data_IF_455066662065
#
_entry.id   IF_455066662065
#
_cell.length_a   1.000
_cell.length_b   1.000
_cell.length_c   1.000
_cell.angle_alpha   90.00
_cell.angle_beta   90.00
_cell.angle_gamma   90.00
#
_symmetry.space_group_name_H-M   'P 1'
#
loop_
_entity.id
_entity.type
_entity.pdbx_description
1 polymer ?
#
# COMPACT_ATOMS: atom_id res chain seq x y z
N UNK A 1 22.80 7.88 -6.90
CA UNK A 1 22.60 9.07 -8.17
C UNK A 1 23.66 8.13 -9.24
N UNK A 2 23.18 8.16 -10.67
CA UNK A 2 24.00 7.62 -11.78
C UNK A 2 24.45 9.25 -12.41
N UNK A 3 25.67 8.94 -12.83
CA UNK A 3 26.22 9.76 -13.88
C UNK A 3 26.78 8.99 -15.18
N UNK A 4 26.32 9.43 -15.87
CA UNK A 4 26.24 9.26 -17.60
C UNK A 4 27.32 10.45 -18.47
N UNK A 5 28.21 10.01 -18.56
CA UNK A 5 29.12 10.96 -19.60
C UNK A 5 29.27 10.44 -21.28
N UNK A 6 28.52 11.37 -22.18
CA UNK A 6 28.44 10.63 -23.53
C UNK A 6 29.33 11.84 -24.30
N UNK A 7 29.90 11.50 -25.38
CA UNK A 7 30.88 11.96 -25.84
C UNK A 7 30.55 12.14 -27.49
N UNK A 8 30.16 13.35 -28.18
CA UNK A 8 29.67 13.58 -29.35
C UNK A 8 30.35 14.82 -30.18
N UNK A 9 30.25 13.88 -31.02
CA UNK A 9 31.37 14.45 -32.38
C UNK A 9 30.15 14.77 -33.27
N UNK A 10 30.41 16.60 -33.78
CA UNK A 10 29.64 16.63 -34.87
C UNK A 10 30.77 17.08 -35.99
N UNK A 11 30.48 16.64 -37.60
CA UNK A 11 30.79 16.89 -38.88
C UNK A 11 30.30 18.29 -39.17
N UNK A 12 30.41 19.27 -39.74
CA UNK A 12 30.58 20.29 -40.17
C UNK A 12 29.28 20.30 -41.31
N UNK A 13 27.78 20.77 -40.57
CA UNK A 13 26.89 20.69 -41.98
C UNK A 13 25.81 19.09 -41.12
N UNK A 14 26.85 18.21 -40.82
CA UNK A 14 26.49 17.12 -40.21
C UNK A 14 25.35 16.67 -38.98
N UNK A 15 24.84 15.45 -38.47
CA UNK A 15 24.44 15.30 -37.55
C UNK A 15 25.28 15.30 -36.72
N UNK A 16 24.58 15.17 -34.40
CA UNK A 16 25.49 14.52 -33.57
C UNK A 16 25.86 13.11 -33.77
N UNK A 17 27.12 12.55 -33.67
CA UNK A 17 27.08 11.59 -33.84
C UNK A 17 27.69 11.16 -32.54
N UNK A 18 27.22 9.83 -31.61
CA UNK A 18 27.75 9.50 -30.00
C UNK A 18 28.75 8.53 -30.05
N UNK A 19 30.26 9.29 -30.05
CA UNK A 19 31.46 8.17 -30.04
C UNK A 19 32.02 7.62 -28.70
N UNK A 20 31.43 7.63 -27.69
CA UNK A 20 31.27 7.15 -26.79
C UNK A 20 30.58 7.31 -25.40
N UNK A 21 30.34 6.36 -24.58
CA UNK A 21 29.54 6.78 -23.54
C UNK A 21 30.29 6.01 -22.13
N UNK A 22 29.85 6.40 -20.78
CA UNK A 22 30.52 6.07 -19.85
C UNK A 22 29.67 6.13 -18.66
N UNK A 23 29.12 4.92 -17.97
CA UNK A 23 28.73 5.58 -16.26
C UNK A 23 29.18 5.21 -15.24
N UNK A 24 28.91 5.83 -14.32
CA UNK A 24 29.13 5.71 -13.07
C UNK A 24 27.72 5.67 -11.59
N UNK A 25 28.38 5.07 -10.91
CA UNK A 25 27.44 5.49 -9.84
C UNK A 25 28.05 6.58 -8.93
N UNK A 26 27.29 6.84 -8.44
CA UNK A 26 27.91 7.98 -7.30
C UNK A 26 27.03 7.91 -6.08
N UNK A 27 27.70 7.17 -4.78
CA UNK A 27 26.77 7.07 -3.48
C UNK A 27 27.01 8.52 -3.11
N UNK A 28 25.50 8.82 -2.91
CA UNK A 28 25.12 9.70 -1.98
C UNK A 28 25.20 8.95 -0.46
N UNK A 29 25.84 9.75 0.39
CA UNK A 29 26.00 9.80 1.88
C UNK A 29 25.65 11.36 2.46
N UNK A 30 25.29 10.29 3.95
CA UNK A 30 24.55 11.39 4.62
C UNK A 30 25.22 12.18 4.70
N UNK A 31 26.56 12.78 4.94
CA UNK A 31 27.38 14.28 4.86
C UNK A 31 27.19 14.39 3.45
N UNK A 32 27.13 14.07 2.35
CA UNK A 32 27.46 14.73 0.84
C UNK A 32 26.47 16.31 0.95
N UNK A 33 27.54 17.33 0.85
CA UNK A 33 26.59 18.56 1.24
C UNK A 33 25.50 18.29 -0.40
N UNK A 34 24.50 19.09 -0.41
CA UNK A 34 23.37 19.81 -1.05
C UNK A 34 23.81 21.09 -1.64
N UNK A 35 23.44 20.65 -2.74
CA UNK A 35 23.51 22.22 -3.87
C UNK A 35 22.67 23.50 -3.63
N UNK A 36 23.45 24.73 -3.10
CA UNK A 36 23.23 25.80 -2.15
C UNK A 36 21.95 26.38 -2.97
N UNK A 37 22.07 26.10 -4.45
CA UNK A 37 20.95 26.72 -5.87
C UNK A 37 19.74 25.85 -5.46
N UNK A 38 20.13 24.49 -5.64
CA UNK A 38 18.90 23.42 -5.74
C UNK A 38 18.10 23.97 -4.25
N UNK A 39 18.79 23.93 -3.30
CA UNK A 39 18.19 24.00 -1.81
C UNK A 39 17.34 25.74 -1.98
N UNK A 40 17.74 26.63 -2.03
CA UNK A 40 17.24 28.03 -2.19
C UNK A 40 15.78 28.20 -3.37
N UNK A 41 16.09 27.07 -4.52
CA UNK A 41 14.96 27.12 -5.63
C UNK A 41 14.24 26.05 -5.13
N UNK A 42 14.06 25.73 -3.89
CA UNK A 42 13.03 23.87 -3.53
C UNK A 42 12.54 25.09 -2.09
N UNK A 43 13.18 25.52 -1.38
CA UNK A 43 13.30 25.96 -0.40
C UNK A 43 11.45 26.73 -0.15
N UNK A 44 11.31 27.52 -0.99
CA UNK A 44 9.81 28.20 -0.75
C UNK A 44 8.30 26.74 -0.90
N UNK A 45 8.35 26.05 -1.96
CA UNK A 45 7.71 24.78 -2.37
C UNK A 45 7.87 23.90 -1.15
N UNK A 46 9.44 23.88 -0.09
CA UNK A 46 9.36 22.98 1.04
C UNK A 46 8.78 23.45 2.11
N UNK A 47 8.67 24.73 2.63
CA UNK A 47 7.96 25.23 3.58
C UNK A 47 6.87 25.49 3.38
N UNK A 48 6.28 25.21 2.38
CA UNK A 48 5.08 25.34 1.72
C UNK A 48 4.29 24.11 2.23
N UNK A 49 5.05 23.33 1.77
CA UNK A 49 4.63 21.78 1.97
C UNK A 49 4.86 21.44 3.46
N UNK A 50 5.71 21.99 4.40
CA UNK A 50 5.43 21.28 5.83
C UNK A 50 4.66 22.24 6.26
N UNK A 51 4.20 23.54 5.91
CA UNK A 51 3.07 24.37 6.63
C UNK A 51 1.34 23.61 6.56
N UNK A 52 1.68 23.07 5.02
CA UNK A 52 0.40 22.33 5.13
C UNK A 52 0.17 21.10 5.85
N UNK A 53 1.13 20.31 5.69
CA UNK A 53 1.19 19.01 6.45
C UNK A 53 1.21 19.18 7.69
N UNK A 54 1.91 20.32 8.29
CA UNK A 54 1.50 20.09 10.07
C UNK A 54 0.19 20.85 10.42
N UNK A 55 -0.60 21.18 9.59
CA UNK A 55 -2.14 21.85 9.65
C UNK A 55 -2.79 20.38 10.46
N UNK A 56 -3.28 21.03 11.53
CA UNK A 56 -4.49 19.80 12.57
C UNK A 56 -5.74 19.76 11.23
N UNK A 57 -5.93 18.24 11.17
CA UNK A 57 -7.22 18.04 10.35
C UNK A 57 -8.24 17.46 11.49
N UNK A 58 -7.98 16.59 12.12
CA UNK A 58 -8.92 15.69 12.92
C UNK A 58 -8.52 15.94 14.32
N UNK A 59 -9.21 15.38 15.53
CA UNK A 59 -8.83 14.94 16.61
C UNK A 59 -9.51 13.36 16.46
N UNK A 60 -7.80 12.61 17.63
CA UNK A 60 -8.41 10.90 17.14
C UNK A 60 -8.30 10.54 19.17
N UNK A 61 -8.99 9.86 19.25
CA UNK A 61 -9.52 9.55 20.86
C UNK A 61 -8.32 8.49 21.22
N UNK A 62 -7.71 7.89 20.46
CA UNK A 62 -7.06 6.85 21.23
C UNK A 62 -5.50 6.68 19.82
N UNK A 63 -4.28 6.32 20.12
CA UNK A 63 -3.64 6.10 19.25
C UNK A 63 -3.84 4.64 18.85
N UNK A 64 -3.98 4.88 17.38
CA UNK A 64 -3.69 4.19 16.08
C UNK A 64 -2.56 3.70 15.76
N UNK A 65 -2.03 2.62 15.12
CA UNK A 65 -1.02 2.10 14.58
C UNK A 65 -1.14 0.59 13.66
N UNK A 66 0.30 0.41 13.14
CA UNK A 66 -0.16 -0.06 11.57
C UNK A 66 0.79 -1.30 11.94
N UNK A 67 1.36 -1.24 13.49
CA UNK A 67 2.47 -2.43 13.29
C UNK A 67 2.23 -3.85 13.30
N UNK A 68 0.65 -4.27 13.82
CA UNK A 68 0.19 -5.34 13.75
C UNK A 68 -0.75 -5.54 12.38
N UNK A 69 -1.07 -4.67 12.23
CA UNK A 69 -2.34 -4.72 10.74
C UNK A 69 -2.18 -5.22 9.45
N UNK A 70 -1.34 -6.14 9.99
CA UNK A 70 -0.93 -7.08 8.24
C UNK A 70 -1.51 -8.87 9.30
N UNK A 71 -1.50 -9.08 10.34
CA UNK A 71 -1.51 -9.93 10.98
C UNK A 71 -2.81 -10.37 11.73
N UNK A 72 -3.53 -9.08 12.35
CA UNK A 72 -4.51 -8.81 13.28
C UNK A 72 -5.57 -7.87 12.66
N UNK A 73 -6.95 -7.87 13.08
CA UNK A 73 -7.91 -7.09 13.16
C UNK A 73 -7.25 -5.70 13.66
N UNK A 74 -7.16 -4.44 13.44
CA UNK A 74 -6.79 -3.46 14.23
C UNK A 74 -7.54 -2.34 14.08
N UNK A 75 -7.63 -1.21 14.73
CA UNK A 75 -8.71 -0.05 14.27
C UNK A 75 -8.01 1.04 13.25
N UNK A 76 -7.05 0.98 13.42
CA UNK A 76 -6.41 1.56 11.88
C UNK A 76 -6.97 1.19 10.68
N UNK A 77 -6.89 -0.35 10.66
CA UNK A 77 -6.97 -0.79 9.31
C UNK A 77 -8.59 -0.67 8.96
N UNK A 78 -9.14 -0.62 10.23
CA UNK A 78 -10.70 -0.68 9.88
C UNK A 78 -10.75 1.19 9.35
N UNK A 79 -10.46 2.14 10.32
CA UNK A 79 -10.55 3.02 10.01
C UNK A 79 -10.83 3.43 8.27
N UNK A 80 -9.55 2.73 7.65
CA UNK A 80 -9.24 2.60 6.46
C UNK A 80 -10.88 2.71 5.47
N UNK A 81 -10.80 0.84 5.80
CA UNK A 81 -11.87 0.24 5.58
C UNK A 81 -12.99 1.44 5.47
N UNK A 82 -13.19 1.72 6.78
CA UNK A 82 -14.94 2.65 6.62
C UNK A 82 -14.92 3.67 6.50
N UNK A 83 -13.88 4.25 5.36
CA UNK A 83 -13.79 5.45 4.84
C UNK A 83 -13.63 4.92 3.15
N UNK A 84 -13.56 4.34 2.84
CA UNK A 84 -13.19 3.47 1.63
C UNK A 84 -14.91 3.50 1.30
N UNK A 85 -15.90 2.02 2.37
CA UNK A 85 -17.14 1.81 2.12
C UNK A 85 -17.79 3.12 2.36
N UNK A 86 -17.66 3.76 2.97
CA UNK A 86 -19.05 4.89 2.75
C UNK A 86 -18.56 6.01 1.67
N UNK A 87 -17.29 6.01 1.38
CA UNK A 87 -17.93 7.20 -0.04
C UNK A 87 -17.96 6.17 -1.02
N UNK A 88 -17.35 4.77 -1.43
CA UNK A 88 -18.06 4.08 -2.33
C UNK A 88 -19.63 3.33 -2.47
N UNK A 89 -20.05 3.69 -1.03
CA UNK A 89 -21.38 3.31 -0.70
C UNK A 89 -21.30 1.72 -0.83
N UNK A 90 -19.84 0.72 -0.12
CA UNK A 90 -19.59 -0.39 -0.75
C UNK A 90 -20.09 -1.38 0.68
N UNK A 91 -20.39 -2.78 -0.06
CA UNK A 91 -21.00 -3.82 0.88
C UNK A 91 -19.29 -4.12 1.51
N UNK A 92 -18.50 -4.39 0.96
CA UNK A 92 -17.02 -4.58 1.11
C UNK A 92 -15.87 -3.90 0.66
N UNK A 93 -14.87 -4.11 1.45
CA UNK A 93 -13.72 -2.90 1.03
C UNK A 93 -12.66 -3.59 0.79
N UNK A 94 -11.92 -3.54 0.06
CA UNK A 94 -10.43 -4.26 0.33
C UNK A 94 -9.16 -2.95 -0.26
N UNK A 95 -8.22 -3.52 1.05
CA UNK A 95 -7.31 -2.29 1.07
C UNK A 95 -6.10 -3.06 1.73
N UNK A 96 -4.93 -2.68 0.97
CA UNK A 96 -3.40 -3.10 1.88
C UNK A 96 -3.07 -2.22 2.74
N UNK A 97 -2.41 -2.32 3.83
CA UNK A 97 -1.78 -1.54 4.73
C UNK A 97 -0.51 -1.26 4.06
N UNK A 98 -0.25 -0.25 3.74
CA UNK A 98 0.88 0.41 2.87
C UNK A 98 1.69 0.74 3.59
N UNK A 99 1.72 1.07 4.69
CA UNK A 99 2.86 1.84 5.71
C UNK A 99 2.21 0.71 7.15
N UNK A 100 3.31 0.01 7.77
CA UNK A 100 2.96 -0.61 8.61
C UNK A 100 3.42 0.08 9.83
N UNK A 101 4.43 1.12 9.58
CA UNK A 101 4.96 1.34 10.62
C UNK A 101 4.24 2.91 10.97
N UNK A 102 3.38 3.47 10.43
CA UNK A 102 2.74 4.32 10.58
C UNK A 102 1.80 4.17 11.83
N UNK A 103 1.59 5.64 12.37
CA UNK A 103 0.89 6.14 14.04
C UNK A 103 0.14 7.56 13.59
N UNK A 104 -0.64 7.13 14.34
CA UNK A 104 -1.90 8.30 14.29
C UNK A 104 -1.93 8.90 16.02
N UNK A 105 -1.32 9.81 16.31
CA UNK A 105 -1.36 9.74 17.77
C UNK A 105 -2.60 10.15 18.28
N UNK A 106 -2.88 9.82 19.84
CA UNK A 106 -3.94 10.35 20.34
C UNK A 106 -4.24 12.20 19.91
N UNK A 107 -5.17 12.58 20.03
CA UNK A 107 -5.68 14.36 20.11
C UNK A 107 -5.45 14.82 18.81
N UNK A 108 -4.76 16.00 18.34
CA UNK A 108 -4.56 15.98 17.60
C UNK A 108 -3.71 15.40 16.38
N UNK A 109 -4.74 15.12 15.13
CA UNK A 109 -4.15 14.76 14.06
C UNK A 109 -3.94 15.72 12.51
N UNK A 110 -2.78 15.52 12.36
CA UNK A 110 -2.52 16.70 11.12
C UNK A 110 -2.38 15.97 9.72
N UNK A 111 -2.16 16.37 8.55
CA UNK A 111 -2.37 16.07 7.49
C UNK A 111 -1.45 15.53 6.85
N UNK A 112 0.12 15.16 7.89
CA UNK A 112 1.00 14.86 8.04
C UNK A 112 0.74 12.95 8.15
N UNK A 113 0.03 13.44 9.56
CA UNK A 113 0.12 11.70 9.66
C UNK A 113 -1.14 10.77 8.89
N UNK A 114 -2.10 11.63 8.03
CA UNK A 114 -3.01 11.06 7.07
C UNK A 114 -2.29 11.02 6.03
N UNK A 115 -1.34 11.89 5.51
CA UNK A 115 -0.57 11.61 4.32
C UNK A 115 0.44 9.77 4.64
N UNK A 116 0.74 10.00 5.63
CA UNK A 116 1.64 8.73 5.99
C UNK A 116 0.82 7.35 6.09
N UNK A 117 -0.69 7.31 6.27
CA UNK A 117 -1.59 6.57 5.81
C UNK A 117 -1.46 5.68 4.61
N UNK A 118 -1.30 6.09 3.63
CA UNK A 118 -1.97 6.42 1.86
C UNK A 118 -0.58 6.90 1.38
N UNK A 119 0.25 6.30 0.59
CA UNK A 119 1.67 6.89 0.20
C UNK A 119 1.18 7.37 -0.97
N UNK A 120 0.17 6.42 -1.91
CA UNK A 120 -0.05 6.71 -3.28
C UNK A 120 -0.86 7.31 -3.70
N UNK A 121 -0.89 8.23 -4.27
CA UNK A 121 -2.32 8.87 -4.99
C UNK A 121 -3.23 7.92 -5.95
N UNK A 122 -3.63 7.22 -5.35
CA UNK A 122 -4.64 6.75 -5.63
C UNK A 122 -6.08 6.87 -6.21
N UNK A 123 -7.02 6.94 -6.94
CA UNK A 123 -9.03 6.95 -7.04
C UNK A 123 -9.36 5.61 -6.23
N UNK A 124 -10.51 5.88 -5.48
CA UNK A 124 -11.39 5.11 -4.86
C UNK A 124 -12.10 4.32 -6.06
N UNK A 125 -12.07 3.26 -6.46
CA UNK A 125 -13.37 2.57 -7.26
C UNK A 125 -14.21 2.10 -6.41
N UNK A 126 -15.28 1.79 -7.09
CA UNK A 126 -16.27 0.92 -6.31
C UNK A 126 -17.33 0.18 -7.94
N UNK A 127 -16.89 -1.38 -7.37
CA UNK A 127 -17.58 -2.24 -8.32
C UNK A 127 -18.66 -3.25 -8.34
N UNK A 128 -19.09 -3.11 -9.39
CA UNK A 128 -20.26 -4.50 -9.23
C UNK A 128 -19.39 -5.72 -8.95
N UNK A 129 -19.89 -6.72 -8.49
CA UNK A 129 -18.95 -7.97 -8.17
C UNK A 129 -19.87 -9.00 -7.46
N UNK A 130 -19.38 -9.65 -6.78
CA UNK A 130 -20.07 -11.18 -6.53
C UNK A 130 -19.45 -11.76 -5.36
N UNK A 131 -19.81 -13.24 -4.26
CA UNK A 131 -18.92 -13.69 -3.19
C UNK A 131 -18.20 -14.42 -3.91
N UNK A 132 -17.75 -14.91 -4.99
CA UNK A 132 -16.42 -15.68 -5.74
C UNK A 132 -15.71 -14.84 -6.07
N UNK A 133 -15.65 -13.34 -6.20
CA UNK A 133 -15.06 -12.76 -6.57
C UNK A 133 -13.68 -12.01 -5.29
N UNK A 134 -14.75 -12.12 -4.34
CA UNK A 134 -14.19 -11.93 -3.04
C UNK A 134 -13.37 -12.77 -2.07
N UNK A 135 -13.77 -13.65 -1.96
CA UNK A 135 -13.24 -15.32 -1.63
C UNK A 135 -11.74 -15.50 -2.78
N UNK A 136 -11.77 -15.35 -4.15
CA UNK A 136 -10.73 -15.13 -5.09
C UNK A 136 -10.13 -14.14 -4.75
N UNK A 137 -10.37 -12.89 -4.06
CA UNK A 137 -9.22 -11.98 -4.37
C UNK A 137 -8.89 -12.14 -2.92
N UNK A 138 -9.55 -12.73 -1.59
CA UNK A 138 -9.04 -13.01 0.07
C UNK A 138 -7.98 -14.27 -0.86
N UNK A 139 -8.18 -15.30 -0.87
CA UNK A 139 -7.37 -16.68 -1.66
C UNK A 139 -5.64 -15.69 -2.28
N UNK A 140 -6.15 -14.77 -3.13
CA UNK A 140 -4.95 -14.40 -3.55
C UNK A 140 -3.91 -13.57 -2.65
N UNK A 141 -4.29 -12.89 -1.98
CA UNK A 141 -4.10 -12.18 -1.13
C UNK A 141 -2.98 -12.93 0.22
N UNK A 142 -3.54 -13.90 0.36
CA UNK A 142 -3.80 -14.86 1.43
C UNK A 142 -2.18 -15.32 0.95
N UNK A 143 -1.91 -15.13 -0.25
CA UNK A 143 -0.22 -16.00 -0.48
C UNK A 143 1.04 -15.24 -0.24
N UNK A 144 0.74 -14.02 0.54
CA UNK A 144 1.45 -13.44 1.14
C UNK A 144 2.06 -13.75 2.05
N UNK A 145 1.35 -14.90 2.70
CA UNK A 145 2.15 -15.91 3.57
C UNK A 145 2.51 -17.07 3.59
N UNK A 146 3.21 -17.64 4.16
CA UNK A 146 3.80 -19.09 3.82
C UNK A 146 2.99 -20.31 4.09
N UNK A 147 2.74 -21.21 3.43
CA UNK A 147 2.26 -22.81 4.15
C UNK A 147 2.75 -22.97 5.45
N UNK A 148 2.16 -23.31 6.56
CA UNK A 148 2.59 -23.77 7.54
C UNK A 148 1.50 -25.14 8.27
N UNK A 149 2.04 -26.35 7.40
CA UNK A 149 1.43 -27.38 7.52
C UNK A 149 1.56 -28.41 9.22
N UNK A 150 2.36 -27.29 9.81
CA UNK A 150 2.82 -28.12 11.14
C UNK A 150 2.59 -27.55 11.99
N UNK A 151 2.01 -27.40 13.46
CA UNK A 151 1.39 -26.44 14.58
C UNK A 151 2.41 -25.30 15.65
N UNK A 152 3.80 -25.69 14.72
CA UNK A 152 4.49 -24.93 15.27
C UNK A 152 5.46 -24.25 14.38
N UNK A 153 4.63 -23.27 13.41
CA UNK A 153 4.80 -22.42 12.75
C UNK A 153 5.74 -21.16 13.42
N UNK A 154 5.84 -21.19 14.46
CA UNK A 154 6.17 -19.79 15.57
C UNK A 154 7.47 -19.73 15.86
N UNK A 155 8.59 -20.56 14.83
CA UNK A 155 9.59 -20.60 14.40
C UNK A 155 10.25 -19.52 13.18
N UNK A 156 9.28 -19.79 12.29
CA UNK A 156 9.78 -19.18 11.10
C UNK A 156 8.91 -17.75 11.08
N UNK A 157 9.60 -17.00 9.84
CA UNK A 157 8.92 -15.92 9.36
C UNK A 157 7.82 -16.30 8.43
N UNK A 158 6.51 -15.97 9.34
CA UNK A 158 5.31 -16.74 8.57
C UNK A 158 4.44 -15.59 7.15
N UNK A 159 5.54 -14.37 6.50
CA UNK A 159 5.33 -13.85 4.90
C UNK A 159 6.58 -14.72 4.15
N UNK A 160 5.88 -14.78 3.10
CA UNK A 160 6.81 -14.77 1.72
C UNK A 160 7.37 -13.41 1.65
N UNK A 161 8.27 -13.35 1.61
CA UNK A 161 9.68 -12.24 0.98
C UNK A 161 9.13 -11.83 -0.28
N UNK A 162 8.93 -12.78 -1.21
CA UNK A 162 8.78 -12.63 -2.49
C UNK A 162 7.49 -11.44 -3.01
N UNK A 163 6.35 -11.65 -1.85
CA UNK A 163 5.62 -11.04 -2.00
C UNK A 163 5.43 -9.76 -1.24
N UNK A 164 5.43 -8.66 -1.85
CA UNK A 164 5.69 -7.07 -1.21
C UNK A 164 4.09 -7.35 -0.57
N UNK A 165 4.45 -6.61 0.64
CA UNK A 165 3.54 -6.21 1.84
C UNK A 165 2.15 -5.18 1.17
N UNK A 166 2.43 -4.33 0.00
CA UNK A 166 1.25 -3.66 -0.78
C UNK A 166 0.47 -4.44 -1.37
N UNK A 167 0.91 -5.69 -1.54
CA UNK A 167 0.14 -7.06 -2.74
C UNK A 167 -1.05 -7.96 -1.90
N UNK A 168 -0.86 -7.96 -0.31
CA UNK A 168 -1.83 -8.52 0.85
C UNK A 168 -2.69 -7.07 1.26
N UNK A 169 -3.93 -7.58 0.39
CA UNK A 169 -5.48 -6.67 0.73
C UNK A 169 -6.06 -7.51 1.73
N UNK A 170 -6.63 -6.97 2.58
CA UNK A 170 -7.35 -7.28 3.38
C UNK A 170 -8.79 -6.68 3.51
N UNK A 171 -9.80 -7.48 3.96
CA UNK A 171 -11.09 -6.72 3.45
C UNK A 171 -11.73 -6.89 5.04
N UNK A 172 -12.94 -5.93 4.65
CA UNK A 172 -14.11 -5.32 5.56
C UNK A 172 -15.13 -5.47 5.04
N UNK A 173 -16.27 -5.73 5.76
CA UNK A 173 -17.20 -6.11 5.42
C UNK A 173 -17.74 -7.51 5.44
N UNK A 174 -16.88 -8.38 5.60
CA UNK A 174 -17.14 -9.75 5.35
C UNK A 174 -16.27 -10.10 6.90
N UNK A 175 -16.39 -11.34 7.02
CA UNK A 175 -15.61 -12.22 8.20
C UNK A 175 -15.43 -13.23 7.80
N UNK A 176 -13.59 -13.22 8.30
CA UNK A 176 -13.02 -13.90 7.43
C UNK A 176 -11.78 -15.33 8.27
N UNK A 177 -11.80 -16.32 7.76
CA UNK A 177 -10.11 -16.60 8.44
C UNK A 177 -9.45 -16.87 7.46
N UNK A 178 -8.18 -17.15 7.68
CA UNK A 178 -7.10 -17.45 6.78
C UNK A 178 -6.17 -18.40 7.40
N UNK A 179 -6.49 -19.78 7.26
CA UNK A 179 -6.00 -21.36 7.48
C UNK A 179 -4.57 -21.30 7.06
N UNK A 180 -3.94 -20.80 7.35
CA UNK A 180 -2.19 -21.01 6.95
C UNK A 180 -1.76 -22.46 6.90
N UNK A 181 -2.28 -23.37 7.88
CA UNK A 181 -1.72 -24.97 7.74
C UNK A 181 -2.46 -25.59 6.33
N UNK A 182 -3.18 -24.96 5.45
CA UNK A 182 -4.03 -25.35 3.96
C UNK A 182 -3.04 -24.74 2.89
N UNK A 183 -2.98 -25.59 1.93
CA UNK A 183 -2.47 -24.95 0.40
C UNK A 183 -2.75 -23.58 -0.23
N UNK A 184 -2.21 -22.83 -0.40
CA UNK A 184 -2.46 -21.10 -1.25
C UNK A 184 -3.59 -21.92 -2.19
N UNK A 185 -4.90 -21.21 -2.12
CA UNK A 185 -5.97 -21.26 -2.97
C UNK A 185 -7.23 -22.16 -2.32
N UNK A 186 -6.87 -22.66 -1.19
CA UNK A 186 -7.89 -23.18 0.10
C UNK A 186 -7.37 -22.76 1.43
N UNK A 187 -7.18 -21.38 1.45
CA UNK A 187 -6.82 -20.70 2.81
C UNK A 187 -7.82 -20.22 3.87
N UNK A 188 -8.71 -19.37 2.39
CA UNK A 188 -9.70 -18.53 3.37
C UNK A 188 -11.23 -19.71 3.43
N UNK A 189 -11.28 -19.38 4.50
CA UNK A 189 -12.15 -20.48 5.81
C UNK A 189 -13.44 -19.51 6.47
N UNK A 190 -14.56 -19.59 6.90
CA UNK A 190 -15.73 -19.25 7.22
C UNK A 190 -16.14 -17.61 7.15
N UNK A 191 -16.03 -18.21 5.93
CA UNK A 191 -16.31 -16.43 5.19
C UNK A 191 -17.35 -16.07 4.89
N UNK A 192 -18.30 -14.80 6.02
CA UNK A 192 -19.69 -14.96 6.53
C UNK A 192 -19.39 -13.22 5.88
N UNK A 193 -21.28 -12.88 5.03
CA UNK A 193 -21.60 -11.43 4.68
C UNK A 193 -22.89 -11.48 5.65
N UNK A 194 -22.36 -10.67 6.68
CA UNK A 194 -23.86 -10.35 7.40
C UNK A 194 -24.35 -11.49 8.13
N UNK A 195 -23.04 -11.83 9.01
CA UNK A 195 -23.41 -13.04 9.85
C UNK A 195 -23.66 -14.43 9.38
N UNK A 196 -24.20 -14.40 7.52
CA UNK A 196 -24.65 -15.35 7.07
C UNK A 196 -23.33 -16.14 6.08
N UNK A 197 -23.22 -17.48 5.96
CA UNK A 197 -21.85 -18.46 4.32
C UNK A 197 -22.60 -17.54 3.42
N UNK A 198 -21.22 -16.57 3.25
CA UNK A 198 -20.87 -15.77 1.80
C UNK A 198 -21.63 -16.86 0.43
N UNK A 199 -22.02 -16.81 -0.25
CA UNK A 199 -22.46 -17.21 -1.62
C UNK A 199 -21.42 -16.84 -2.64
N UNK A 200 -21.49 -17.65 -3.11
CA UNK A 200 -20.60 -17.10 -4.56
C UNK A 200 -21.54 -16.33 -5.47
N UNK A 201 -22.53 -16.60 -5.77
CA UNK A 201 -23.38 -15.93 -6.65
C UNK A 201 -23.90 -14.44 -5.98
N UNK A 202 -23.55 -14.06 -4.45
CA UNK A 202 -24.03 -12.68 -3.76
C UNK A 202 -23.82 -11.40 -4.75
N UNK A 203 -24.84 -10.96 -5.54
CA UNK A 203 -24.02 -9.61 -5.53
C UNK A 203 -23.60 -8.42 -4.27
N UNK A 204 -22.55 -7.88 -4.83
CA UNK A 204 -21.88 -7.13 -3.41
C UNK A 204 -21.30 -6.38 -4.30
N UNK A 205 -21.47 -4.71 -4.03
CA UNK A 205 -20.56 -3.87 -4.04
C UNK A 205 -19.45 -3.90 -3.75
N UNK A 206 -17.96 -3.45 -4.22
CA UNK A 206 -16.69 -3.64 -3.81
C UNK A 206 -15.94 -2.11 -3.92
N UNK A 207 -15.43 -1.46 -2.65
CA UNK A 207 -14.54 -0.49 -2.48
C UNK A 207 -13.12 -1.39 -2.93
N UNK A 208 -12.32 -0.80 -3.75
CA UNK A 208 -10.96 -0.96 -3.77
C UNK A 208 -10.45 -0.02 -4.63
N UNK A 209 -9.25 0.50 -4.73
CA UNK A 209 -8.43 1.60 -5.37
C UNK A 209 -8.41 1.38 -6.87
N UNK A 210 -8.32 2.23 -7.71
CA UNK A 210 -7.99 2.01 -9.21
C UNK A 210 -6.36 1.20 -9.59
N UNK A 211 -5.82 1.10 -9.18
CA UNK A 211 -4.55 -0.02 -9.23
C UNK A 211 -5.04 -1.09 -9.15
N UNK A 212 -5.65 -1.50 -8.00
CA UNK A 212 -6.38 -2.72 -7.99
C UNK A 212 -7.40 -3.01 -9.07
N UNK A 213 -8.24 -2.29 -9.29
CA UNK A 213 -9.72 -2.32 -10.26
C UNK A 213 -8.78 -2.59 -11.48
N UNK A 214 -7.13 -1.97 -12.07
CA UNK A 214 -6.73 -2.16 -13.12
C UNK A 214 -6.21 -3.51 -13.07
N UNK A 215 -6.31 -4.23 -12.32
CA UNK A 215 -6.01 -5.92 -12.75
C UNK A 215 -3.89 -6.01 -12.50
N UNK A 216 -3.30 -4.56 -11.45
CA UNK A 216 -2.23 -4.88 -11.44
C UNK A 216 -1.70 -5.41 -10.20
N UNK A 217 -1.83 -7.19 -9.72
CA UNK A 217 -1.16 -7.88 -8.87
C UNK A 217 -0.18 -8.53 -9.24
#
# INVERSE_FOLDING_TARGET
>A
MARIDVNLVREPGGPWKVTGASSRLLAVQPDTPADPEILALARPYHEAAERYLDQPVAESLAELTGARGRFEDTALVDAIHEVQMHYARADVSFSSLFNPRVRVPRGKVTARELAALYLYDNELYAVEGNGRMVREALENAARYFRSCPEPSCERGPLVDRAIAGYNYDMAQGVEYEIDLTRPAGKRVQNLRYRGAPLRDDQPLRIALNNYRAAGSA
#
